data_IF_403845867831
#
_entry.id   IF_403845867831
#
_cell.length_a   1.000
_cell.length_b   1.000
_cell.length_c   1.000
_cell.angle_alpha   90.00
_cell.angle_beta   90.00
_cell.angle_gamma   90.00
#
_symmetry.space_group_name_H-M   'P 1'
#
loop_
_entity.id
_entity.type
_entity.pdbx_description
1 polymer ?
#
# COMPACT_ATOMS: atom_id res chain seq x y z
N UNK A 1 4.23 33.36 -32.50
CA UNK A 1 5.06 32.20 -32.31
C UNK A 1 6.33 32.80 -31.39
N UNK A 2 6.78 32.01 -30.05
CA UNK A 2 7.64 31.82 -29.88
C UNK A 2 7.55 30.73 -28.85
N UNK A 3 8.71 29.91 -28.92
CA UNK A 3 8.95 28.84 -28.63
C UNK A 3 9.48 28.67 -27.68
N UNK A 4 9.24 28.04 -26.14
CA UNK A 4 10.25 28.53 -24.84
C UNK A 4 10.95 26.90 -25.11
N UNK A 5 12.07 26.58 -24.91
CA UNK A 5 12.83 25.75 -24.91
C UNK A 5 12.86 25.18 -23.89
N UNK A 6 12.71 24.00 -23.28
CA UNK A 6 12.69 23.68 -22.16
C UNK A 6 14.45 22.05 -22.84
N UNK A 7 15.58 22.51 -22.40
CA UNK A 7 16.51 21.65 -22.52
C UNK A 7 17.04 20.48 -21.37
N UNK A 8 15.88 19.52 -22.08
CA UNK A 8 16.35 18.34 -21.32
C UNK A 8 17.90 17.61 -22.10
N UNK A 9 18.48 17.57 -20.96
CA UNK A 9 20.27 17.10 -20.96
C UNK A 9 19.59 15.73 -21.25
N UNK A 10 19.21 15.13 -22.89
CA UNK A 10 19.67 14.16 -23.25
C UNK A 10 21.00 13.56 -22.34
N UNK A 11 21.31 12.94 -21.91
CA UNK A 11 22.78 12.13 -22.34
C UNK A 11 22.24 10.75 -23.32
N UNK A 12 23.07 10.87 -23.97
CA UNK A 12 22.98 9.16 -24.82
C UNK A 12 23.42 8.51 -24.12
N UNK A 13 23.21 6.60 -24.55
CA UNK A 13 23.25 5.76 -23.90
C UNK A 13 24.84 5.07 -23.73
N UNK A 14 24.91 4.94 -22.08
CA UNK A 14 25.81 3.68 -21.87
C UNK A 14 25.25 2.73 -21.52
N UNK A 15 25.27 1.89 -22.43
CA UNK A 15 23.93 0.55 -21.45
C UNK A 15 25.21 0.10 -20.13
N UNK A 16 23.93 0.23 -19.23
CA UNK A 16 23.98 -0.60 -18.14
C UNK A 16 23.01 -0.85 -17.02
N UNK A 17 22.45 -1.94 -17.01
CA UNK A 17 21.99 -2.23 -15.92
C UNK A 17 20.48 -1.45 -14.92
N UNK A 18 19.99 -1.94 -14.19
CA UNK A 18 18.57 -1.56 -13.55
C UNK A 18 17.61 -0.80 -13.48
N UNK A 19 16.50 -1.19 -14.01
CA UNK A 19 14.84 -0.33 -14.02
C UNK A 19 14.38 -0.35 -12.75
N UNK A 20 14.76 0.92 -12.04
CA UNK A 20 14.30 1.67 -10.69
C UNK A 20 12.52 1.80 -10.79
N UNK A 21 12.04 0.83 -10.56
CA UNK A 21 10.28 0.70 -10.34
C UNK A 21 10.16 2.18 -9.18
N UNK A 22 9.36 2.74 -8.60
CA UNK A 22 9.16 3.85 -7.96
C UNK A 22 8.22 3.02 -7.20
N UNK A 23 7.61 3.86 -5.37
CA UNK A 23 7.10 2.97 -4.51
C UNK A 23 6.10 3.33 -4.53
N UNK A 24 5.08 2.57 -4.71
CA UNK A 24 3.51 1.99 -5.18
C UNK A 24 2.90 2.73 -3.84
N UNK A 25 2.25 3.58 -3.88
CA UNK A 25 1.58 4.23 -3.14
C UNK A 25 0.56 3.49 -1.92
N UNK A 26 0.25 3.70 -1.13
CA UNK A 26 -0.28 2.75 -0.05
C UNK A 26 -1.90 3.02 -0.65
N UNK A 27 -2.67 2.14 -0.98
CA UNK A 27 -4.17 1.68 -1.13
C UNK A 27 -4.88 1.43 0.23
N UNK A 28 -5.66 2.32 0.52
CA UNK A 28 -6.75 1.70 1.46
C UNK A 28 -7.92 1.33 0.82
N UNK A 29 -8.45 0.26 0.67
CA UNK A 29 -9.69 -0.40 0.26
C UNK A 29 -11.03 0.25 0.87
N UNK A 30 -12.00 0.51 0.19
CA UNK A 30 -12.65 1.54 0.77
C UNK A 30 -14.12 1.20 -0.01
N UNK A 31 -15.41 0.20 0.28
CA UNK A 31 -16.36 0.15 -0.11
C UNK A 31 -18.16 0.84 0.38
N UNK A 32 -17.98 1.86 -0.28
CA UNK A 32 -19.40 2.60 -0.12
C UNK A 32 -20.20 2.59 -1.22
N UNK A 33 -21.43 2.80 -0.67
CA UNK A 33 -23.08 3.03 -1.91
C UNK A 33 -22.76 4.61 -2.28
N UNK A 34 -22.38 5.20 -3.24
CA UNK A 34 -22.33 6.23 -3.72
C UNK A 34 -24.14 7.07 -4.26
N UNK A 35 -25.15 7.92 -3.73
CA UNK A 35 -26.08 8.03 -4.21
C UNK A 35 -26.02 8.88 -5.76
N UNK A 36 -26.80 8.51 -6.45
CA UNK A 36 -26.62 9.05 -8.05
C UNK A 36 -27.32 10.45 -7.80
N UNK A 37 -26.56 11.33 -7.74
CA UNK A 37 -27.00 12.29 -8.64
C UNK A 37 -26.35 12.78 -9.80
N UNK A 38 -27.13 12.99 -10.54
CA UNK A 38 -26.56 13.09 -12.42
C UNK A 38 -26.05 14.87 -11.93
N UNK A 39 -24.85 15.13 -11.89
CA UNK A 39 -25.03 16.58 -11.95
C UNK A 39 -24.11 16.63 -13.16
N UNK A 40 -24.16 17.37 -14.48
CA UNK A 40 -23.42 17.79 -15.37
C UNK A 40 -22.42 18.77 -14.69
N UNK A 41 -21.31 17.99 -14.06
CA UNK A 41 -19.95 19.37 -13.58
C UNK A 41 -19.45 19.74 -14.65
N UNK A 42 -19.61 21.33 -15.00
CA UNK A 42 -19.09 22.38 -15.74
C UNK A 42 -17.43 22.11 -14.41
N UNK A 43 -16.38 22.18 -15.40
CA UNK A 43 -15.00 21.98 -14.39
C UNK A 43 -14.66 22.78 -13.58
N UNK A 44 -14.71 23.13 -12.19
CA UNK A 44 -14.79 24.21 -11.59
C UNK A 44 -13.85 23.36 -10.57
N UNK A 45 -12.31 23.95 -10.93
CA UNK A 45 -10.92 24.02 -10.30
C UNK A 45 -11.38 23.92 -8.41
N UNK A 46 -11.79 22.93 -7.82
CA UNK A 46 -11.88 23.25 -6.48
C UNK A 46 -10.64 24.15 -6.02
N UNK A 47 -10.61 25.20 -5.14
CA UNK A 47 -9.56 25.95 -4.40
C UNK A 47 -8.79 25.41 -3.88
N UNK A 48 -7.37 24.83 -3.78
CA UNK A 48 -6.78 24.44 -2.96
C UNK A 48 -7.24 24.63 -1.50
N UNK A 49 -7.38 23.65 -0.92
CA UNK A 49 -7.69 23.80 0.56
C UNK A 49 -6.51 24.57 1.32
N UNK A 50 -6.91 25.62 2.27
CA UNK A 50 -6.05 26.01 2.58
C UNK A 50 -5.29 25.51 3.82
N UNK A 51 -4.19 25.09 3.37
CA UNK A 51 -3.63 24.07 4.21
C UNK A 51 -2.95 24.93 5.79
N UNK A 52 -3.17 24.10 6.82
CA UNK A 52 -3.08 24.66 8.29
C UNK A 52 -1.43 24.79 8.27
N UNK A 53 -1.02 26.27 8.86
CA UNK A 53 0.52 26.39 9.36
C UNK A 53 0.52 25.55 10.05
N UNK A 54 2.31 25.09 9.53
CA UNK A 54 2.64 24.27 10.59
C UNK A 54 3.47 24.67 11.64
N UNK A 55 2.68 24.12 13.34
CA UNK A 55 2.78 25.10 14.45
C UNK A 55 4.76 24.79 14.56
N UNK A 56 4.82 26.25 14.53
CA UNK A 56 6.55 25.93 15.03
C UNK A 56 6.88 24.86 16.02
N UNK A 57 6.01 24.61 17.25
CA UNK A 57 6.52 24.07 18.05
C UNK A 57 6.61 22.51 17.94
N UNK A 58 5.98 22.05 16.83
CA UNK A 58 5.73 20.87 15.79
C UNK A 58 7.39 20.78 15.23
N UNK A 59 7.98 21.86 14.78
CA UNK A 59 9.29 21.76 14.45
C UNK A 59 10.42 21.54 15.47
N UNK A 60 10.03 22.31 16.63
CA UNK A 60 10.55 22.24 17.92
C UNK A 60 11.07 21.00 18.64
N UNK A 61 9.93 19.93 18.48
CA UNK A 61 10.23 18.65 18.55
C UNK A 61 11.18 18.02 17.91
N UNK A 62 11.27 18.22 16.73
CA UNK A 62 12.62 17.49 15.71
C UNK A 62 13.86 17.62 15.98
N UNK A 63 14.02 18.91 17.49
CA UNK A 63 15.14 19.43 17.65
C UNK A 63 16.15 19.95 16.65
N UNK A 64 16.68 21.26 17.53
CA UNK A 64 17.70 22.11 16.87
C UNK A 64 19.04 21.62 16.25
N UNK A 65 19.13 20.24 15.76
CA UNK A 65 20.52 19.65 15.30
C UNK A 65 20.30 19.04 13.89
N UNK A 66 21.36 18.78 13.38
CA UNK A 66 21.78 18.02 12.42
C UNK A 66 21.04 16.59 11.86
N UNK A 67 20.34 16.24 11.44
CA UNK A 67 19.26 15.53 11.37
C UNK A 67 19.86 14.87 9.78
N UNK A 68 20.28 13.64 10.35
CA UNK A 68 20.68 12.61 9.29
C UNK A 68 19.52 12.54 8.06
N UNK A 69 19.36 12.48 6.34
CA UNK A 69 18.63 12.46 5.99
C UNK A 69 17.68 10.72 6.42
N UNK A 70 18.59 9.94 6.89
CA UNK A 70 17.62 8.78 7.24
C UNK A 70 16.45 9.06 8.23
N UNK A 71 16.98 10.02 9.07
CA UNK A 71 16.19 10.21 10.27
C UNK A 71 15.17 11.36 9.96
N UNK A 72 15.38 12.19 9.13
CA UNK A 72 14.34 13.22 8.59
C UNK A 72 13.23 11.78 7.63
N UNK A 73 13.64 11.54 6.74
CA UNK A 73 12.39 10.39 6.48
C UNK A 73 11.90 9.36 7.15
N UNK A 74 12.35 8.61 8.59
CA UNK A 74 11.74 8.38 9.38
C UNK A 74 10.84 9.08 10.09
N UNK A 75 11.43 10.21 10.69
CA UNK A 75 10.14 11.35 10.75
C UNK A 75 8.97 11.65 10.49
N UNK A 76 9.25 12.06 9.06
CA UNK A 76 8.23 12.00 7.89
C UNK A 76 7.45 10.64 7.76
N UNK A 77 8.17 9.66 7.72
CA UNK A 77 6.80 8.31 7.41
C UNK A 77 6.27 8.16 8.88
N UNK A 78 6.72 8.56 9.97
CA UNK A 78 6.03 8.28 11.32
C UNK A 78 5.20 8.88 11.07
N UNK A 79 5.31 10.34 11.01
CA UNK A 79 4.09 11.71 11.29
C UNK A 79 3.03 11.06 10.14
N UNK A 80 3.30 10.78 8.91
CA UNK A 80 2.40 10.47 7.73
C UNK A 80 1.69 9.60 8.02
N UNK A 81 1.91 8.54 8.95
CA UNK A 81 1.24 7.54 9.80
C UNK A 81 0.36 7.56 10.74
N UNK A 82 1.16 8.68 11.56
CA UNK A 82 0.10 8.90 12.77
C UNK A 82 -1.66 9.60 12.29
N UNK A 83 -0.75 10.64 11.04
CA UNK A 83 -1.90 11.33 10.56
C UNK A 83 -3.24 10.43 9.87
N UNK A 84 -2.65 9.26 8.96
CA UNK A 84 -3.62 8.68 8.92
C UNK A 84 -4.57 7.70 9.57
N UNK A 85 -3.49 7.24 10.99
CA UNK A 85 -4.28 6.10 11.94
C UNK A 85 -5.24 7.06 12.58
N UNK A 86 -5.07 8.67 12.22
CA UNK A 86 -5.96 9.37 13.05
C UNK A 86 -7.40 9.82 12.36
N UNK A 87 -6.66 9.97 11.37
CA UNK A 87 -8.20 10.25 10.05
C UNK A 87 -8.94 9.21 9.77
N UNK A 88 -8.31 7.44 9.90
CA UNK A 88 -9.24 6.92 9.72
C UNK A 88 -9.88 6.05 10.99
N UNK A 89 -9.01 6.39 12.44
CA UNK A 89 -10.28 6.01 13.69
C UNK A 89 -11.31 7.28 13.68
N UNK A 90 -11.25 8.40 13.85
CA UNK A 90 -12.27 9.64 13.77
C UNK A 90 -13.31 9.07 12.63
N UNK A 91 -12.97 8.39 11.70
CA UNK A 91 -14.40 8.25 10.67
C UNK A 91 -14.60 6.41 10.76
N UNK A 92 -13.76 5.99 10.84
CA UNK A 92 -13.98 4.33 11.40
C UNK A 92 -13.13 3.90 12.60
N UNK A 93 -14.00 4.47 13.37
CA UNK A 93 -13.31 3.98 15.04
C UNK A 93 -13.42 2.51 15.23
N UNK A 94 -14.22 1.77 14.50
CA UNK A 94 -14.77 0.19 14.94
C UNK A 94 -13.61 -0.66 13.61
N UNK A 95 -12.60 0.07 12.73
CA UNK A 95 -12.10 -0.82 12.24
C UNK A 95 -10.66 -0.93 12.51
N UNK A 96 -10.24 -2.32 12.16
CA UNK A 96 -8.73 -2.85 12.52
C UNK A 96 -7.34 -2.83 11.48
N UNK A 97 -7.09 -1.45 12.18
CA UNK A 97 -5.82 -0.99 11.18
C UNK A 97 -4.46 -1.74 11.22
N UNK A 98 -4.03 -2.14 10.27
CA UNK A 98 -3.20 -2.89 10.10
C UNK A 98 -2.14 -2.40 8.88
N UNK A 99 -0.85 -2.84 8.71
CA UNK A 99 0.38 -2.44 8.40
C UNK A 99 -0.05 -3.88 7.27
N UNK A 100 0.26 -3.71 5.81
CA UNK A 100 -0.22 -4.50 4.64
C UNK A 100 0.95 -5.28 4.72
N UNK A 101 0.96 -6.58 5.25
CA UNK A 101 2.25 -7.81 5.30
C UNK A 101 2.84 -7.60 3.57
N UNK A 102 1.62 -7.10 2.70
CA UNK A 102 2.31 -7.17 1.07
C UNK A 102 3.13 -6.55 1.17
N UNK A 103 2.73 -5.28 1.32
CA UNK A 103 3.99 -3.87 0.87
C UNK A 103 4.89 -3.92 1.99
N UNK A 104 5.19 -4.52 3.19
CA UNK A 104 5.93 -4.81 4.04
C UNK A 104 6.98 -5.65 3.00
N UNK A 105 6.39 -6.68 3.04
CA UNK A 105 7.40 -8.03 1.66
C UNK A 105 7.99 -7.28 0.53
N UNK A 106 7.19 -6.71 -0.10
CA UNK A 106 7.56 -6.01 -1.49
C UNK A 106 9.00 -4.73 -0.98
N UNK A 107 8.76 -4.06 0.02
CA UNK A 107 10.13 -3.50 0.37
C UNK A 107 11.14 -4.33 1.26
N UNK A 108 11.15 -5.42 1.21
CA UNK A 108 12.01 -6.01 1.92
C UNK A 108 12.52 -6.56 0.42
N UNK A 109 11.74 -7.10 -0.75
CA UNK A 109 12.52 -8.10 -1.32
C UNK A 109 13.39 -6.75 -2.33
N UNK A 110 12.86 -4.85 -2.17
CA UNK A 110 13.46 -4.32 -3.16
C UNK A 110 15.14 -4.00 -2.33
N UNK A 111 15.26 -4.54 -1.34
CA UNK A 111 17.07 -4.42 -0.91
C UNK A 111 17.42 -5.53 -1.67
N UNK A 112 17.24 -6.83 -2.49
CA UNK A 112 17.40 -7.69 -2.93
C UNK A 112 17.67 -8.54 -4.89
N UNK A 113 18.69 -8.22 -4.67
CA UNK A 113 19.23 -8.89 -6.19
C UNK A 113 17.91 -9.70 -6.96
N UNK A 114 17.42 -9.84 -8.18
CA UNK A 114 16.27 -10.78 -8.80
C UNK A 114 16.94 -12.07 -8.60
N UNK A 115 18.28 -12.41 -8.04
CA UNK A 115 18.77 -13.98 -8.01
C UNK A 115 18.25 -14.27 -6.40
N UNK A 116 18.51 -12.98 -5.51
CA UNK A 116 18.16 -13.43 -4.25
C UNK A 116 16.75 -13.49 -3.65
N UNK A 117 15.71 -12.73 -4.24
CA UNK A 117 14.38 -12.83 -4.24
C UNK A 117 13.68 -14.27 -3.72
N UNK A 118 13.90 -14.61 -4.61
CA UNK A 118 13.47 -16.04 -4.30
C UNK A 118 13.59 -16.75 -3.16
N UNK A 119 14.87 -16.51 -2.75
CA UNK A 119 15.64 -17.19 -1.67
C UNK A 119 15.26 -16.20 -0.17
N UNK A 120 14.96 -14.84 -0.44
CA UNK A 120 14.87 -14.04 0.56
C UNK A 120 13.74 -13.82 0.91
N UNK A 121 12.30 -14.32 0.20
CA UNK A 121 11.04 -14.24 0.25
C UNK A 121 10.47 -15.53 0.90
N UNK A 122 11.07 -16.41 0.80
CA UNK A 122 11.26 -18.02 1.73
C UNK A 122 11.51 -17.55 2.82
N UNK A 123 12.38 -16.90 3.23
CA UNK A 123 12.72 -16.58 4.41
C UNK A 123 12.23 -15.84 5.20
N UNK A 124 11.68 -14.74 4.29
CA UNK A 124 10.39 -13.98 5.44
C UNK A 124 9.15 -14.64 5.52
N UNK A 125 8.79 -15.78 5.41
CA UNK A 125 7.44 -16.23 4.54
C UNK A 125 6.96 -16.83 6.29
N UNK A 126 7.93 -18.03 6.67
CA UNK A 126 7.37 -18.10 8.12
C UNK A 126 6.91 -16.86 9.25
N UNK A 127 8.03 -15.82 9.18
CA UNK A 127 6.98 -14.80 9.74
C UNK A 127 5.96 -14.63 9.36
N UNK A 128 4.73 -14.47 8.42
CA UNK A 128 3.62 -13.60 8.47
C UNK A 128 2.92 -15.68 8.37
N UNK A 129 3.07 -16.05 8.09
CA UNK A 129 2.45 -17.44 8.26
C UNK A 129 2.44 -18.14 9.37
N UNK A 130 3.42 -17.75 10.62
CA UNK A 130 3.09 -18.12 11.93
C UNK A 130 2.07 -18.26 12.65
N UNK A 131 1.48 -19.15 13.07
CA UNK A 131 -0.01 -18.99 14.15
C UNK A 131 -0.14 -17.92 14.79
N UNK A 132 0.87 -17.38 15.48
CA UNK A 132 0.69 -16.35 16.63
C UNK A 132 1.45 -15.08 16.01
N UNK A 133 0.95 -14.17 16.77
CA UNK A 133 2.28 -13.36 16.38
C UNK A 133 3.38 -13.13 17.41
N UNK A 134 3.27 -14.00 18.71
CA UNK A 134 4.32 -14.28 19.26
C UNK A 134 5.37 -15.56 18.67
N UNK A 135 5.04 -16.06 17.78
CA UNK A 135 5.56 -17.01 16.92
C UNK A 135 6.05 -16.15 16.30
N UNK A 136 4.90 -15.57 15.43
CA UNK A 136 6.32 -14.80 14.24
C UNK A 136 7.40 -13.84 14.86
N UNK A 137 7.34 -13.66 16.01
CA UNK A 137 8.02 -12.44 16.58
C UNK A 137 9.43 -13.47 16.80
N UNK A 138 9.32 -14.82 17.24
CA UNK A 138 10.33 -15.71 17.67
C UNK A 138 10.75 -16.10 15.76
N UNK A 139 10.16 -16.02 15.24
CA UNK A 139 10.52 -16.32 13.51
C UNK A 139 11.08 -14.89 13.03
N UNK A 140 10.73 -13.69 13.24
CA UNK A 140 11.28 -12.82 12.90
C UNK A 140 12.62 -12.24 13.44
N UNK A 141 12.98 -13.18 14.86
CA UNK A 141 14.67 -12.87 15.53
C UNK A 141 15.12 -13.76 14.94
N UNK A 142 14.70 -15.30 14.50
CA UNK A 142 15.09 -16.23 13.79
C UNK A 142 15.70 -15.78 12.33
N UNK A 143 14.93 -14.88 11.41
CA UNK A 143 15.01 -14.37 10.32
C UNK A 143 16.77 -13.90 10.69
N UNK A 144 16.47 -12.95 11.69
CA UNK A 144 17.33 -11.78 12.23
C UNK A 144 18.51 -12.62 12.19
N UNK A 145 18.84 -13.08 13.20
CA UNK A 145 20.28 -13.66 13.51
C UNK A 145 20.40 -15.04 12.23
N UNK A 146 19.59 -15.62 11.49
CA UNK A 146 19.67 -16.17 10.13
C UNK A 146 20.62 -15.32 8.95
N UNK A 147 20.95 -16.45 8.12
CA UNK A 147 21.64 -15.78 7.08
C UNK A 147 21.11 -14.88 6.15
N UNK A 148 19.86 -14.72 6.16
CA UNK A 148 18.95 -13.34 5.07
C UNK A 148 19.30 -12.48 5.94
N UNK A 149 18.99 -12.41 7.32
CA UNK A 149 18.43 -11.28 7.95
C UNK A 149 20.06 -10.85 8.12
N UNK A 150 21.20 -11.40 8.44
CA UNK A 150 22.46 -10.79 8.42
C UNK A 150 22.90 -10.19 7.31
N UNK A 151 22.61 -10.83 5.91
CA UNK A 151 22.82 -10.36 4.83
C UNK A 151 22.00 -9.21 4.10
N UNK A 152 20.68 -8.57 5.05
CA UNK A 152 19.94 -8.10 4.27
C UNK A 152 19.43 -6.82 6.17
N UNK A 153 20.24 -6.50 6.96
CA UNK A 153 19.79 -6.03 7.83
C UNK A 153 18.68 -5.14 7.97
N UNK A 154 18.47 -4.28 6.97
CA UNK A 154 17.46 -3.52 6.82
C UNK A 154 16.13 -3.82 7.13
N UNK A 155 16.03 -4.97 6.64
CA UNK A 155 14.54 -5.65 6.52
C UNK A 155 14.11 -6.16 7.75
N UNK A 156 14.93 -6.82 8.84
CA UNK A 156 14.75 -7.04 10.09
C UNK A 156 14.09 -5.73 10.78
N UNK A 157 15.23 -4.68 10.51
CA UNK A 157 14.76 -3.22 11.33
C UNK A 157 13.31 -2.74 10.96
N UNK A 158 12.87 -2.83 8.78
CA UNK A 158 11.59 -2.41 8.51
C UNK A 158 10.53 -3.33 9.34
N UNK A 159 11.02 -4.45 9.43
CA UNK A 159 9.89 -5.70 10.29
C UNK A 159 9.36 -4.99 11.96
N UNK A 160 10.54 -4.78 12.58
CA UNK A 160 10.45 -4.09 13.93
C UNK A 160 10.06 -2.84 14.28
N UNK A 161 10.24 -2.18 13.03
CA UNK A 161 9.49 -0.47 13.29
C UNK A 161 8.32 -0.75 13.01
N UNK A 162 7.36 -1.77 12.27
CA UNK A 162 6.24 -2.04 11.43
C UNK A 162 5.20 -2.91 13.05
N UNK A 163 6.70 -3.73 13.51
CA UNK A 163 5.75 -4.68 14.40
C UNK A 163 4.55 -4.41 15.25
N UNK A 164 3.97 -3.25 15.78
CA UNK A 164 3.15 -3.14 16.60
C UNK A 164 1.78 -2.78 15.77
N UNK A 165 1.82 -2.69 14.36
CA UNK A 165 1.04 -2.84 13.56
C UNK A 165 0.51 -3.90 12.79
N UNK A 166 1.70 -4.65 12.55
CA UNK A 166 1.59 -5.80 11.87
C UNK A 166 0.86 -6.96 12.95
N UNK A 167 0.90 -6.66 14.24
CA UNK A 167 0.52 -8.19 15.20
C UNK A 167 -1.28 -7.58 14.73
N UNK A 168 -1.65 -6.96 14.44
CA UNK A 168 -3.41 -6.65 14.51
C UNK A 168 -3.94 -8.17 12.84
N UNK A 169 -2.66 -8.74 12.26
CA UNK A 169 -3.02 -9.12 11.31
C UNK A 169 -2.90 -10.80 11.97
N UNK A 170 -2.03 -11.13 12.49
CA UNK A 170 -2.22 -12.03 13.48
C UNK A 170 -3.53 -12.05 14.69
N UNK A 171 -4.64 -11.26 14.90
CA UNK A 171 -5.87 -11.84 15.15
C UNK A 171 -6.97 -12.59 13.89
N UNK A 172 -6.12 -12.17 12.90
CA UNK A 172 -7.48 -13.03 12.07
C UNK A 172 -6.72 -14.64 11.52
N UNK A 173 -7.85 -15.66 11.35
CA UNK A 173 -7.89 -16.96 11.39
C UNK A 173 -6.82 -16.98 10.15
N UNK A 174 -6.45 -18.07 9.11
CA UNK A 174 -5.40 -18.42 8.86
C UNK A 174 -6.28 -18.47 7.47
N UNK A 175 -7.58 -18.39 7.13
CA UNK A 175 -8.58 -18.17 6.73
C UNK A 175 -8.40 -16.93 5.42
N UNK A 176 -8.59 -16.30 6.69
CA UNK A 176 -8.83 -14.85 6.11
C UNK A 176 -7.14 -13.62 6.32
N UNK A 177 -6.12 -14.22 6.74
CA UNK A 177 -4.77 -13.88 6.10
C UNK A 177 -4.58 -14.61 5.28
N UNK A 178 -4.69 -15.57 4.82
CA UNK A 178 -4.71 -16.02 3.34
C UNK A 178 -4.91 -15.45 2.09
N UNK A 179 -6.45 -14.17 2.38
CA UNK A 179 -6.71 -13.72 1.53
C UNK A 179 -5.98 -12.35 1.57
N UNK A 180 -5.78 -11.38 3.50
CA UNK A 180 -5.16 -10.58 3.01
C UNK A 180 -3.75 -10.63 2.16
N UNK A 181 -3.10 -11.34 2.27
CA UNK A 181 -1.65 -11.77 1.57
C UNK A 181 -1.80 -12.02 0.23
N UNK A 182 -2.76 -12.21 -0.31
CA UNK A 182 -2.70 -12.93 -1.67
C UNK A 182 -2.83 -11.67 -2.41
N UNK A 183 -2.23 -11.68 -3.17
CA UNK A 183 -1.79 -10.20 -4.40
C UNK A 183 -2.46 -10.09 -5.39
N UNK A 184 -2.42 -11.30 -6.10
CA UNK A 184 -3.38 -11.90 -7.32
C UNK A 184 -4.92 -10.95 -7.83
N UNK A 185 -5.44 -10.68 -7.19
CA UNK A 185 -6.66 -9.97 -7.24
C UNK A 185 -6.34 -8.71 -7.98
N UNK A 186 -5.65 -7.73 -7.02
CA UNK A 186 -4.75 -6.35 -7.03
C UNK A 186 -4.01 -6.29 -8.16
N UNK A 187 -2.57 -7.18 -8.39
CA UNK A 187 -1.90 -7.22 -9.45
C UNK A 187 -2.87 -7.79 -10.54
N UNK A 188 -3.43 -8.59 -10.99
CA UNK A 188 -4.63 -8.72 -12.00
C UNK A 188 -5.28 -7.61 -12.68
N UNK A 189 -5.95 -6.19 -12.06
CA UNK A 189 -5.89 -5.29 -12.09
C UNK A 189 -5.30 -4.50 -12.26
N UNK A 190 -4.31 -4.11 -11.33
CA UNK A 190 -3.17 -2.96 -11.84
C UNK A 190 -2.88 -3.61 -13.07
N UNK A 191 -2.14 -4.89 -13.44
CA UNK A 191 -1.59 -5.57 -14.53
C UNK A 191 -2.34 -4.96 -16.26
N UNK A 192 -4.30 -4.93 -16.10
CA UNK A 192 -4.85 -4.90 -17.20
C UNK A 192 -5.10 -2.88 -16.73
N UNK A 193 -4.86 -2.20 -15.80
CA UNK A 193 -5.00 -0.90 -16.34
C UNK A 193 -3.53 -0.69 -16.49
N UNK A 194 -2.32 -1.19 -16.53
CA UNK A 194 -1.28 -0.75 -17.31
C UNK A 194 -1.54 -1.27 -18.59
N UNK A 195 -1.64 -2.33 -18.95
CA UNK A 195 -2.07 -2.98 -20.31
C UNK A 195 -2.74 -1.81 -21.12
N UNK A 196 -3.88 -1.25 -20.62
CA UNK A 196 -4.76 -0.27 -20.92
C UNK A 196 -4.42 0.90 -21.11
N UNK A 197 -3.45 1.54 -20.36
CA UNK A 197 -3.12 3.00 -20.01
C UNK A 197 -1.44 3.38 -21.00
N UNK A 198 -0.90 2.35 -21.03
CA UNK A 198 0.73 2.42 -21.84
C UNK A 198 0.62 2.40 -23.09
N UNK A 199 -1.16 2.82 -23.89
CA UNK A 199 -0.93 3.39 -25.41
C UNK A 199 -1.16 4.74 -25.74
N UNK A 200 -1.63 5.60 -24.00
CA UNK A 200 -2.07 6.51 -24.29
C UNK A 200 -0.85 7.86 -24.50
N UNK A 201 0.26 7.21 -23.21
CA UNK A 201 1.07 8.18 -23.72
C UNK A 201 1.02 9.25 -22.49
N UNK A 202 0.26 10.98 -22.79
CA UNK A 202 0.33 11.60 -21.58
C UNK A 202 -1.32 11.72 -21.81
N UNK A 203 -2.08 12.74 -20.59
CA UNK A 203 -3.51 12.98 -20.94
C UNK A 203 -3.36 14.35 -20.96
N UNK A 204 -4.46 14.92 -21.55
CA UNK A 204 -4.56 16.95 -21.53
C UNK A 204 -4.69 17.13 -19.82
N UNK A 205 -5.92 17.03 -19.51
CA UNK A 205 -6.40 17.05 -18.23
C UNK A 205 -6.98 15.97 -17.01
N UNK A 206 -6.82 16.23 -15.87
CA UNK A 206 -7.00 15.10 -14.82
C UNK A 206 -8.43 14.15 -14.75
N UNK A 207 -9.39 15.09 -15.92
CA UNK A 207 -10.27 14.78 -16.19
C UNK A 207 -11.03 13.83 -17.31
N UNK A 208 -9.69 13.61 -18.00
CA UNK A 208 -9.23 12.85 -19.26
C UNK A 208 -9.06 11.63 -18.73
N UNK A 209 -7.79 11.94 -17.87
CA UNK A 209 -7.13 10.67 -17.09
C UNK A 209 -8.32 9.53 -16.01
N UNK A 210 -8.77 10.22 -15.14
CA UNK A 210 -10.04 10.11 -14.63
C UNK A 210 -10.98 9.28 -14.97
N UNK A 211 -11.50 9.64 -16.56
CA UNK A 211 -12.94 9.51 -17.06
C UNK A 211 -11.93 7.54 -18.27
N UNK A 212 -10.63 7.46 -18.60
CA UNK A 212 -10.24 6.71 -18.68
C UNK A 212 -9.64 5.36 -17.69
N UNK A 213 -9.27 5.73 -16.43
CA UNK A 213 -8.94 5.09 -15.87
C UNK A 213 -10.18 4.12 -15.21
N UNK A 214 -11.57 5.58 -15.04
CA UNK A 214 -13.03 5.09 -15.15
C UNK A 214 -13.19 3.76 -16.16
N UNK A 215 -13.24 4.03 -17.19
CA UNK A 215 -13.62 2.96 -18.47
C UNK A 215 -13.24 1.61 -18.77
N UNK A 216 -11.56 1.82 -18.04
CA UNK A 216 -10.70 1.13 -17.71
C UNK A 216 -11.37 0.15 -17.02
N UNK A 217 -11.57 0.55 -15.48
CA UNK A 217 -12.07 -0.25 -14.84
C UNK A 217 -13.62 -0.73 -14.67
N UNK A 218 -14.54 -0.29 -15.45
CA UNK A 218 -15.25 -0.52 -15.81
C UNK A 218 -15.57 -2.30 -16.46
N UNK A 219 -14.70 -1.86 -18.04
CA UNK A 219 -14.58 -3.31 -18.70
C UNK A 219 -13.79 -4.17 -18.37
N UNK A 220 -12.94 -3.87 -17.20
CA UNK A 220 -12.14 -4.73 -16.28
C UNK A 220 -13.03 -6.10 -15.41
N UNK A 221 -13.92 -4.83 -14.94
CA UNK A 221 -14.92 -5.18 -13.92
C UNK A 221 -16.26 -6.37 -14.70
N UNK A 222 -16.47 -5.77 -15.89
CA UNK A 222 -17.82 -6.76 -16.77
C UNK A 222 -17.45 -8.23 -16.76
N UNK A 223 -16.07 -8.45 -16.49
CA UNK A 223 -15.82 -10.21 -16.96
C UNK A 223 -15.92 -11.18 -15.11
N UNK A 224 -16.17 -9.85 -14.01
CA UNK A 224 -16.27 -10.38 -12.72
C UNK A 224 -17.50 -11.24 -11.97
N UNK A 225 -17.46 -12.49 -12.42
CA UNK A 225 -18.78 -13.42 -12.24
C UNK A 225 -17.76 -14.15 -11.37
N UNK A 226 -16.72 -14.34 -11.14
CA UNK A 226 -16.81 -16.01 -9.52
C UNK A 226 -15.74 -14.78 -8.59
N UNK A 227 -16.38 -15.39 -7.35
CA UNK A 227 -15.80 -14.92 -5.95
C UNK A 227 -14.17 -15.62 -6.23
N UNK A 228 -13.00 -14.77 -4.94
CA UNK A 228 -12.00 -15.24 -5.15
C UNK A 228 -12.31 -16.55 -4.77
N UNK A 229 -10.54 -17.13 -4.40
CA UNK A 229 -10.51 -18.26 -4.11
C UNK A 229 -10.15 -18.51 -2.81
N UNK A 230 -10.66 -18.71 -1.81
CA UNK A 230 -10.78 -19.11 -0.65
C UNK A 230 -11.58 -18.06 0.58
N UNK A 231 -12.22 -17.34 -0.60
CA UNK A 231 -13.28 -16.26 -0.17
C UNK A 231 -14.58 -16.84 0.58
N UNK A 232 -15.11 -17.80 0.58
CA UNK A 232 -16.22 -18.11 1.00
C UNK A 232 -15.67 -18.70 2.51
N UNK A 233 -14.07 -19.76 2.98
CA UNK A 233 -13.69 -19.54 3.77
C UNK A 233 -13.39 -18.71 4.61
N UNK A 234 -12.78 -17.78 4.42
CA UNK A 234 -12.76 -16.23 4.77
C UNK A 234 -13.97 -15.54 5.40
N UNK A 235 -14.81 -15.89 4.34
CA UNK A 235 -16.59 -14.85 4.56
C UNK A 235 -16.57 -15.45 5.95
N UNK A 236 -16.92 -16.89 6.04
CA UNK A 236 -17.18 -17.72 7.41
C UNK A 236 -16.90 -16.95 8.45
N UNK A 237 -15.30 -17.16 9.05
CA UNK A 237 -14.81 -16.76 10.17
C UNK A 237 -14.63 -15.14 9.88
N UNK A 238 -15.08 -14.46 8.84
CA UNK A 238 -15.72 -12.83 9.31
C UNK A 238 -17.11 -12.66 9.92
N UNK A 239 -17.90 -13.39 9.57
CA UNK A 239 -19.08 -13.64 9.92
C UNK A 239 -19.11 -13.93 11.82
N UNK A 240 -17.81 -15.18 11.76
CA UNK A 240 -17.75 -15.31 13.11
C UNK A 240 -17.26 -13.94 14.34
N UNK A 241 -15.96 -13.72 13.74
CA UNK A 241 -15.65 -12.41 14.06
C UNK A 241 -16.01 -11.46 14.48
N UNK A 242 -16.65 -10.92 13.87
CA UNK A 242 -17.93 -9.63 13.00
C UNK A 242 -19.28 -10.11 13.03
N UNK A 243 -20.25 -10.85 14.00
CA UNK A 243 -21.21 -10.95 14.08
C UNK A 243 -22.44 -10.29 13.70
N UNK A 244 -21.88 -8.87 14.46
CA UNK A 244 -22.35 -7.82 14.69
C UNK A 244 -22.43 -6.84 13.44
N UNK A 245 -21.77 -6.62 12.75
CA UNK A 245 -21.41 -6.34 11.07
C UNK A 245 -21.36 -7.43 10.15
N UNK A 246 -21.62 -8.48 9.84
CA UNK A 246 -22.38 -9.51 8.95
C UNK A 246 -23.94 -9.42 9.26
N UNK A 247 -24.40 -8.78 9.25
CA UNK A 247 -26.04 -8.78 9.05
C UNK A 247 -26.47 -8.74 7.62
N UNK A 248 -27.56 -9.76 6.87
CA UNK A 248 -27.89 -9.73 5.65
C UNK A 248 -29.25 -8.18 6.02
N UNK A 249 -29.51 -7.84 5.14
CA UNK A 249 -30.16 -6.53 4.94
C UNK A 249 -31.39 -7.34 5.29
N UNK A 250 -31.94 -6.87 6.08
CA UNK A 250 -34.24 -7.01 6.50
C UNK A 250 -33.95 -6.93 5.29
N UNK A 251 -34.80 -7.44 4.33
CA UNK A 251 -35.50 -7.54 2.92
C UNK A 251 -36.72 -6.72 3.73
#
# INVERSE_FOLDING_TARGET
MSRVRASVMLHRPVESAVGKRGPVSNFVFEAYDVPKKNVCHANRKTPPATLPAIPTELLEQFGNGPMSAEAINAATMALKKALIERALGAVFPATTLQTCVIHLIRNSLDYASWKDRKGLAAAIKPIYTAPSAEAAQAELEAFAEGPWGQRFPPVSTAWRNAWDRVIPFFAFPPEIRKVIYTTNAIENINSQLRKIIKTRGHFATDDAATKHIWLALRNITADWGRAAKDWKAAMNQFAILYVDRFVRPSV
#
